data_IF_068810774554
#
_entry.id   IF_068810774554
#
_cell.length_a   1.000
_cell.length_b   1.000
_cell.length_c   1.000
_cell.angle_alpha   90.00
_cell.angle_beta   90.00
_cell.angle_gamma   90.00
#
_symmetry.space_group_name_H-M   'P 1'
#
loop_
_entity.id
_entity.type
_entity.pdbx_description
1 polymer ?
#
# COMPACT_ATOMS: atom_id res chain seq x y z
N UNK A 1 2.81 -14.73 5.94
CA UNK A 1 2.53 -13.71 5.38
C UNK A 1 4.36 -13.01 6.00
N UNK A 2 4.10 -12.80 6.99
CA UNK A 2 5.56 -12.15 7.66
C UNK A 2 6.97 -12.65 6.69
N UNK A 3 7.08 -13.95 6.56
CA UNK A 3 8.14 -14.62 5.84
C UNK A 3 7.78 -14.54 3.96
N UNK A 4 7.27 -13.88 3.80
CA UNK A 4 6.40 -14.16 2.16
C UNK A 4 7.18 -12.37 1.97
N UNK A 5 6.61 -11.41 2.90
CA UNK A 5 7.25 -10.17 2.76
C UNK A 5 8.46 -9.91 3.21
N UNK A 6 8.80 -11.10 4.11
CA UNK A 6 10.86 -10.48 4.53
C UNK A 6 11.15 -11.29 3.20
N UNK A 7 10.88 -12.15 2.12
CA UNK A 7 11.12 -12.67 0.82
C UNK A 7 11.38 -11.56 -0.12
N UNK A 8 9.85 -11.08 -0.46
CA UNK A 8 9.49 -10.46 -1.24
C UNK A 8 10.05 -8.86 -1.35
N UNK A 9 10.76 -8.15 0.02
CA UNK A 9 11.10 -6.97 0.50
C UNK A 9 10.60 -5.85 -1.14
N UNK A 10 9.42 -5.65 -0.59
CA UNK A 10 8.81 -4.64 -1.57
C UNK A 10 9.59 -3.45 -1.10
N UNK A 11 9.40 -2.00 -2.12
CA UNK A 11 9.72 -0.70 -2.29
C UNK A 11 8.87 -0.02 -1.96
N UNK A 12 7.48 -0.32 -2.01
CA UNK A 12 6.58 0.28 -2.06
C UNK A 12 5.34 -0.81 -1.43
N UNK A 13 4.40 -0.17 -0.50
CA UNK A 13 3.00 -0.82 -0.07
C UNK A 13 2.28 0.18 -0.81
N UNK A 14 1.35 -0.72 -1.19
CA UNK A 14 -0.39 -0.07 -1.55
C UNK A 14 -1.39 -0.77 -0.86
N UNK A 15 -2.08 -0.03 -0.23
CA UNK A 15 -2.84 -0.78 1.18
C UNK A 15 -4.63 0.50 0.71
N UNK A 16 -5.50 -0.47 0.59
CA UNK A 16 -6.63 -0.08 0.52
C UNK A 16 -7.01 0.70 1.79
N UNK A 17 -8.12 2.22 1.64
CA UNK A 17 -8.16 2.96 2.54
C UNK A 17 -9.16 1.80 3.91
N UNK A 18 -9.89 0.87 3.61
CA UNK A 18 -10.92 -0.45 3.94
C UNK A 18 -9.91 -1.20 4.93
N UNK A 19 -8.57 -1.52 3.72
CA UNK A 19 -7.82 -2.81 5.05
C UNK A 19 -7.19 -1.95 5.88
N UNK A 20 -6.61 -0.75 5.96
CA UNK A 20 -6.13 0.32 6.58
C UNK A 20 -6.77 0.74 7.90
N UNK A 21 -7.82 1.25 7.63
CA UNK A 21 -8.83 1.77 8.54
C UNK A 21 -9.37 0.61 9.40
N UNK A 22 -9.27 -1.21 8.71
CA UNK A 22 -10.23 -1.93 9.40
C UNK A 22 -8.97 -2.42 10.64
N UNK A 23 -7.52 -2.11 10.37
CA UNK A 23 -6.15 -2.45 11.30
C UNK A 23 -6.07 -0.87 12.07
N UNK A 24 -6.98 -0.38 12.15
CA UNK A 24 -7.36 0.58 13.10
C UNK A 24 -6.84 1.96 12.57
N UNK A 25 -6.44 2.23 12.12
CA UNK A 25 -6.31 3.45 10.97
C UNK A 25 -5.04 4.58 11.61
N UNK A 26 -4.01 3.73 12.41
CA UNK A 26 -2.84 4.14 12.55
C UNK A 26 -1.70 3.51 11.96
N UNK A 27 -0.76 4.22 11.78
CA UNK A 27 0.63 3.94 11.14
C UNK A 27 1.32 2.99 11.82
N UNK A 28 1.52 3.51 13.32
CA UNK A 28 2.06 2.33 14.29
C UNK A 28 1.05 1.00 14.20
N UNK A 29 -0.08 0.81 14.31
CA UNK A 29 -0.53 -0.75 14.24
C UNK A 29 -0.48 -1.25 13.10
N UNK A 30 0.18 -0.38 11.46
CA UNK A 30 0.26 -0.99 10.11
C UNK A 30 1.23 -1.37 10.29
N UNK A 31 2.30 -1.06 11.20
CA UNK A 31 3.48 -1.23 11.33
C UNK A 31 4.11 -3.00 12.38
N UNK A 32 3.05 -2.63 12.75
CA UNK A 32 2.85 -4.04 13.81
C UNK A 32 2.77 -5.35 12.72
N UNK A 33 2.18 -5.48 12.06
CA UNK A 33 1.84 -6.43 10.76
C UNK A 33 2.98 -7.18 10.75
N UNK A 34 2.69 -8.31 10.50
CA UNK A 34 4.32 -8.96 10.64
C UNK A 34 4.73 -8.70 9.81
N UNK A 35 6.41 -8.72 9.47
CA UNK A 35 7.42 -8.29 8.78
C UNK A 35 7.13 -7.19 7.55
N UNK A 36 5.94 -6.15 7.99
CA UNK A 36 5.79 -4.64 7.24
C UNK A 36 7.34 -3.61 7.84
N UNK A 37 7.31 -3.69 9.06
CA UNK A 37 8.21 -2.44 9.48
C UNK A 37 9.79 -3.07 8.73
N UNK A 38 10.11 -4.51 8.50
CA UNK A 38 11.53 -5.04 8.21
C UNK A 38 11.38 -5.06 6.44
N UNK A 39 10.64 -4.33 5.69
CA UNK A 39 10.27 -4.20 4.78
C UNK A 39 11.35 -2.87 4.07
N UNK A 40 11.67 -2.75 2.88
CA UNK A 40 12.38 -1.11 2.48
C UNK A 40 10.93 -0.45 2.23
N UNK A 41 10.28 -0.59 1.64
CA UNK A 41 8.69 0.69 1.71
C UNK A 41 8.31 0.98 3.22
N UNK A 42 8.67 0.26 4.29
CA UNK A 42 8.06 0.92 5.29
C UNK A 42 9.42 1.63 6.01
N UNK A 43 10.52 1.62 5.68
CA UNK A 43 12.13 1.70 6.42
C UNK A 43 11.62 3.39 5.52
N UNK A 44 11.33 3.34 4.11
CA UNK A 44 11.47 4.54 3.61
C UNK A 44 10.56 5.77 3.58
N UNK A 45 9.48 4.73 4.28
CA UNK A 45 7.94 5.87 4.48
C UNK A 45 7.54 5.71 3.41
N UNK A 46 7.13 4.75 2.26
CA UNK A 46 6.90 4.37 1.03
C UNK A 46 5.61 3.05 1.10
N UNK A 47 4.57 3.67 1.78
CA UNK A 47 3.08 3.17 2.53
C UNK A 47 2.62 4.01 2.00
N UNK A 48 1.27 3.53 1.17
CA UNK A 48 0.51 4.48 0.25
C UNK A 48 -0.75 3.83 0.21
N UNK A 49 -1.57 4.85 1.25
CA UNK A 49 -3.02 4.09 1.17
C UNK A 49 -4.13 4.87 -0.23
N UNK A 50 -4.56 3.83 -0.90
CA UNK A 50 -5.85 4.01 -2.42
C UNK A 50 -6.99 3.92 -1.90
N UNK A 51 -7.86 4.51 -2.51
CA UNK A 51 -9.10 3.82 -2.80
C UNK A 51 -9.12 2.34 -3.46
N UNK A 52 -9.97 1.51 -3.08
CA UNK A 52 -10.27 0.21 -3.32
C UNK A 52 -10.94 0.11 -4.51
N UNK A 53 -12.02 0.92 -5.14
CA UNK A 53 -12.22 0.44 -6.24
C UNK A 53 -11.45 1.62 -7.36
N UNK A 54 -10.42 2.43 -7.18
CA UNK A 54 -9.39 2.93 -8.26
C UNK A 54 -8.61 1.72 -8.80
N UNK A 55 -8.17 0.99 -7.44
CA UNK A 55 -7.35 0.13 -7.63
C UNK A 55 -7.70 -1.57 -8.09
N UNK A 56 -9.05 -1.84 -8.50
CA UNK A 56 -9.67 -2.96 -8.31
C UNK A 56 -10.64 -2.94 -10.01
N UNK A 57 -11.21 -1.62 -9.69
CA UNK A 57 -12.24 -2.18 -10.79
C UNK A 57 -11.75 -1.72 -12.08
N UNK A 58 -11.36 -2.18 -13.18
CA UNK A 58 -11.27 -1.80 -14.61
C UNK A 58 -12.49 -1.40 -15.48
N UNK A 59 -12.76 -0.17 -16.37
CA UNK A 59 -13.55 0.57 -16.59
C UNK A 59 -13.08 2.15 -17.27
N UNK A 60 -14.19 2.83 -18.00
CA UNK A 60 -13.90 4.10 -18.55
C UNK A 60 -12.80 5.33 -17.48
N UNK A 61 -12.74 4.71 -16.39
CA UNK A 61 -11.88 5.55 -15.36
C UNK A 61 -10.60 4.99 -15.05
N UNK A 62 -10.45 4.22 -15.95
CA UNK A 62 -8.74 3.11 -15.46
C UNK A 62 -7.88 4.05 -16.06
N UNK A 63 -7.43 4.72 -17.30
CA UNK A 63 -6.53 5.42 -17.78
C UNK A 63 -6.45 7.01 -16.69
N UNK A 64 -7.02 7.50 -15.72
CA UNK A 64 -7.37 8.58 -15.05
C UNK A 64 -6.71 7.90 -13.84
N UNK A 65 -7.07 6.68 -13.27
CA UNK A 65 -6.76 6.02 -12.20
C UNK A 65 -5.21 5.13 -11.87
N UNK A 66 -4.60 5.00 -13.50
CA UNK A 66 -3.49 4.41 -13.37
C UNK A 66 -2.44 5.75 -13.22
N UNK A 67 -3.11 6.54 -14.04
CA UNK A 67 -2.42 7.95 -13.75
C UNK A 67 -1.74 8.48 -12.67
N UNK A 68 -3.11 8.99 -11.55
CA UNK A 68 -3.10 9.08 -10.34
C UNK A 68 -2.20 8.00 -9.39
N UNK A 69 -2.34 6.79 -9.71
CA UNK A 69 -1.76 5.83 -8.67
C UNK A 69 0.21 5.98 -9.34
N UNK A 70 0.50 6.34 -10.45
CA UNK A 70 1.91 6.58 -11.02
C UNK A 70 2.02 8.00 -10.18
N UNK A 71 1.41 8.78 -10.04
CA UNK A 71 1.87 10.23 -9.82
C UNK A 71 1.83 10.45 -8.01
N UNK A 72 1.36 8.99 -7.20
CA UNK A 72 1.08 9.09 -6.14
C UNK A 72 3.23 8.55 -5.75
N UNK A 73 3.36 7.28 -6.73
CA UNK A 73 4.19 6.23 -5.77
C UNK A 73 5.72 6.82 -6.45
N UNK A 74 5.86 7.69 -7.58
CA UNK A 74 6.56 8.43 -8.25
C UNK A 74 7.32 9.47 -7.73
N UNK A 75 6.51 9.78 -6.50
CA UNK A 75 7.44 11.34 -6.17
C UNK A 75 8.35 11.26 -5.43
#
# INVERSE_FOLDING_TARGET
VGELLHKAQPDIILVTDFGYDRLGGSAEKFLELPGIALTPAAKNGRIYRVEEHDLIYFGPRTGKNIRALAELIHR
#
